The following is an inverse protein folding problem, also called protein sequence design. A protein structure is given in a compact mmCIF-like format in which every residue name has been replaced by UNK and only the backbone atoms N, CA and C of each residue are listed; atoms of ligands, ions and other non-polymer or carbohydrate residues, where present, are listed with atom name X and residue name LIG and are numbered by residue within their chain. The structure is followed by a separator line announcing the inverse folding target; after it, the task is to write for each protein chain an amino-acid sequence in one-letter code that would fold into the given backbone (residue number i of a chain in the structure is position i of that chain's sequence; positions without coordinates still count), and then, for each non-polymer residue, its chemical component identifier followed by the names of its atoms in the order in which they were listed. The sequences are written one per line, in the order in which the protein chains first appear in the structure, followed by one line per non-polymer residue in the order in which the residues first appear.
data_IF_757043623564
#
_entry.id   IF_757043623564
#
_cell.length_a   1.000
_cell.length_b   1.000
_cell.length_c   1.000
_cell.angle_alpha   90.00
_cell.angle_beta   90.00
_cell.angle_gamma   90.00
#
_symmetry.space_group_name_H-M   'P 1'
#
loop_
_entity.id
_entity.type
_entity.pdbx_description
1 polymer ?
#
# COMPACT_ATOMS: atom_id res chain seq x y z
N UNK A 1 -2.08 11.80 -18.70
CA UNK A 1 -1.09 11.96 -19.15
C UNK A 1 -0.14 10.27 -18.37
N UNK A 2 0.47 11.37 -17.29
CA UNK A 2 1.64 10.75 -16.58
C UNK A 2 0.78 9.83 -15.99
N UNK A 3 -0.39 9.46 -15.69
CA UNK A 3 -1.06 8.56 -15.11
C UNK A 3 -0.89 6.69 -15.49
N UNK A 4 -1.04 6.90 -17.15
CA UNK A 4 -0.68 5.74 -17.83
C UNK A 4 0.35 5.32 -17.54
N UNK A 5 1.74 6.40 -17.84
CA UNK A 5 3.11 5.93 -17.51
C UNK A 5 3.32 5.22 -16.33
N UNK A 6 2.90 5.60 -15.14
CA UNK A 6 3.41 5.08 -13.75
C UNK A 6 2.43 3.92 -13.90
N UNK A 7 1.38 3.80 -14.31
CA UNK A 7 0.51 2.86 -14.07
C UNK A 7 1.45 1.55 -15.19
N UNK A 8 2.04 1.87 -16.13
CA UNK A 8 2.82 0.60 -16.72
C UNK A 8 4.15 0.45 -16.52
N UNK A 9 4.84 1.60 -15.75
CA UNK A 9 6.20 1.10 -14.67
C UNK A 9 5.72 -0.12 -13.92
N UNK A 10 4.21 0.23 -12.76
CA UNK A 10 4.18 -0.82 -12.19
C UNK A 10 3.62 -2.27 -12.54
N UNK A 11 3.95 -2.42 -13.99
CA UNK A 11 2.76 -3.61 -14.44
C UNK A 11 4.45 -4.68 -15.36
N UNK A 12 5.32 -3.87 -15.49
CA UNK A 12 6.31 -4.33 -16.01
C UNK A 12 6.95 -5.45 -15.60
N UNK A 13 7.29 -5.74 -13.99
CA UNK A 13 8.22 -7.15 -14.10
C UNK A 13 7.47 -8.55 -14.59
N UNK A 14 8.35 -9.30 -14.92
CA UNK A 14 7.16 -11.05 -15.21
C UNK A 14 7.71 -11.80 -13.70
N UNK A 15 6.70 -11.61 -13.37
CA UNK A 15 6.35 -12.43 -12.25
C UNK A 15 6.46 -12.24 -11.06
N UNK A 16 5.59 -12.79 -10.10
CA UNK A 16 5.14 -12.24 -8.84
C UNK A 16 6.66 -11.84 -7.63
N UNK A 17 7.50 -12.68 -7.53
CA UNK A 17 8.56 -12.39 -7.00
C UNK A 17 9.73 -11.07 -7.16
N UNK A 18 9.71 -10.82 -8.80
CA UNK A 18 10.16 -9.74 -9.26
C UNK A 18 9.50 -8.18 -9.66
N UNK A 19 8.05 -8.64 -8.48
CA UNK A 19 7.56 -7.17 -8.40
C UNK A 19 8.02 -6.53 -7.50
N UNK A 20 8.34 -4.98 -7.94
CA UNK A 20 8.91 -4.09 -6.44
C UNK A 20 7.32 -3.79 -5.80
N UNK A 21 7.85 -3.86 -4.10
CA UNK A 21 6.75 -3.38 -3.50
C UNK A 21 6.82 -2.04 -3.33
N UNK A 22 4.86 -2.33 -3.79
CA UNK A 22 4.62 -1.16 -3.95
C UNK A 22 3.83 -0.67 -2.51
N UNK A 23 3.90 0.41 -2.18
CA UNK A 23 3.68 1.13 -0.44
C UNK A 23 2.53 1.43 -1.17
N UNK A 24 1.17 1.56 -0.11
CA UNK A 24 -0.28 2.07 -0.30
C UNK A 24 0.16 3.19 -0.37
N UNK A 25 1.26 4.13 -0.06
CA UNK A 25 0.84 5.41 0.39
C UNK A 25 0.94 5.88 -1.51
N UNK A 26 1.34 5.31 -2.34
CA UNK A 26 1.62 5.37 -3.24
C UNK A 26 0.61 5.39 -4.18
N UNK A 27 -0.76 4.62 -3.79
CA UNK A 27 -2.02 4.40 -4.64
C UNK A 27 -2.82 5.66 -3.71
N UNK A 28 -2.31 5.93 -2.67
CA UNK A 28 -3.28 7.11 -2.03
C UNK A 28 -2.95 8.48 -3.03
N UNK A 29 -1.79 8.74 -2.76
CA UNK A 29 -1.16 9.60 -3.63
C UNK A 29 -1.93 9.98 -5.05
N UNK A 30 -2.06 8.88 -5.50
CA UNK A 30 -2.45 8.67 -7.29
C UNK A 30 -3.98 9.12 -7.26
N UNK A 31 -4.57 8.68 -5.54
CA UNK A 31 -5.85 9.11 -5.44
C UNK A 31 -6.25 10.40 -5.38
N UNK A 32 -5.54 11.33 -4.17
CA UNK A 32 -5.10 12.69 -4.18
C UNK A 32 -5.25 12.90 -5.18
N UNK A 33 -3.97 12.78 -6.21
CA UNK A 33 -3.64 13.77 -7.10
C UNK A 33 -4.92 13.60 -8.14
N UNK A 34 -5.76 12.70 -8.61
CA UNK A 34 -7.22 12.19 -9.21
C UNK A 34 -7.84 13.27 -8.87
N UNK A 35 -8.04 13.16 -7.53
CA UNK A 35 -9.37 14.19 -7.25
C UNK A 35 -9.14 15.55 -6.61
N UNK A 36 -7.55 15.91 -7.09
CA UNK A 36 -7.17 17.37 -6.76
C UNK A 36 -7.25 17.61 -5.18
N UNK A 37 -6.93 16.73 -4.67
CA UNK A 37 -7.33 16.88 -2.87
C UNK A 37 -6.12 16.93 -2.09
N UNK A 38 -5.95 17.88 -1.41
CA UNK A 38 -4.44 17.99 -0.35
C UNK A 38 -4.26 16.83 0.72
N UNK A 39 -3.69 16.43 1.15
CA UNK A 39 -3.45 15.96 2.34
C UNK A 39 -3.91 16.76 3.50
N UNK A 40 -4.01 17.56 3.74
CA UNK A 40 -4.87 18.32 5.05
C UNK A 40 -6.54 18.00 4.58
N UNK A 41 -6.50 18.32 3.40
CA UNK A 41 -7.94 17.92 3.05
C UNK A 41 -8.65 16.83 3.51
N UNK A 42 -8.04 15.60 3.24
CA UNK A 42 -8.60 14.48 2.75
C UNK A 42 -8.35 14.11 4.64
N UNK A 43 -7.25 14.50 5.63
CA UNK A 43 -7.10 14.51 7.09
C UNK A 43 -8.40 15.03 7.64
N UNK A 44 -8.92 16.11 6.98
CA UNK A 44 -10.01 16.60 7.74
C UNK A 44 -11.45 15.74 7.44
N UNK A 45 -11.18 15.30 5.91
CA UNK A 45 -12.36 14.52 5.81
C UNK A 45 -12.26 12.74 6.36
N UNK A 46 -11.99 12.60 6.93
CA UNK A 46 -11.69 11.14 7.77
C UNK A 46 -11.01 11.12 9.28
N UNK A 47 -11.06 12.65 9.49
CA UNK A 47 -11.16 12.82 10.97
C UNK A 47 -9.64 12.62 11.78
N UNK A 48 -8.49 12.05 10.86
CA UNK A 48 -7.73 12.58 11.58
C UNK A 48 -6.55 13.17 11.16
N UNK A 49 -5.45 12.94 11.89
CA UNK A 49 -4.41 14.26 11.94
C UNK A 49 -3.21 14.08 10.94
N UNK A 50 -3.28 15.71 10.37
CA UNK A 50 -2.68 15.32 8.94
C UNK A 50 -0.76 14.78 8.94
N UNK A 51 -0.33 14.58 10.17
CA UNK A 51 0.62 13.91 10.54
C UNK A 51 0.48 12.22 9.88
N UNK A 52 -1.15 11.61 9.97
CA UNK A 52 -1.39 10.29 9.90
C UNK A 52 -1.42 9.99 8.08
N UNK A 53 -1.99 11.29 7.58
CA UNK A 53 -2.20 11.02 6.22
C UNK A 53 -0.26 11.28 5.34
N UNK A 54 0.15 12.41 5.87
CA UNK A 54 1.19 12.15 5.26
C UNK A 54 2.87 11.00 5.46
N UNK A 55 2.21 10.77 6.59
CA UNK A 55 3.07 9.87 7.17
C UNK A 55 2.62 8.62 5.99
N UNK A 56 1.55 8.13 5.76
CA UNK A 56 1.38 7.52 4.70
C UNK A 56 1.64 7.29 3.33
N UNK A 57 1.46 8.96 2.92
CA UNK A 57 2.04 9.04 1.37
C UNK A 57 3.40 8.85 1.43
N UNK A 58 4.09 9.19 2.51
CA UNK A 58 5.87 8.82 2.59
C UNK A 58 6.13 7.29 2.72
N UNK A 59 5.33 6.44 3.30
CA UNK A 59 5.89 5.44 3.65
C UNK A 59 6.23 4.83 4.61
N UNK A 60 6.05 5.99 5.66
CA UNK A 60 6.67 5.78 6.84
C UNK A 60 5.26 4.89 7.62
N UNK A 61 4.68 5.02 7.60
CA UNK A 61 3.21 4.21 8.42
C UNK A 61 2.41 3.24 7.58
N UNK A 62 1.95 2.70 7.97
CA UNK A 62 0.81 1.64 7.01
C UNK A 62 -0.14 1.92 7.31
N UNK A 63 -1.34 0.81 6.14
CA UNK A 63 -2.63 1.53 6.73
C UNK A 63 -2.82 0.57 7.36
N UNK A 64 -3.55 0.74 8.86
CA UNK A 64 -3.95 0.12 9.58
C UNK A 64 -5.62 -0.05 9.18
N UNK A 65 -6.48 -0.90 10.38
CA UNK A 65 -8.09 -1.15 9.97
C UNK A 65 -8.54 0.04 10.15
N UNK A 66 -8.05 0.73 11.31
CA UNK A 66 -8.89 2.29 11.52
C UNK A 66 -8.40 3.00 10.21
N UNK A 67 -7.49 3.05 9.63
CA UNK A 67 -7.35 4.23 8.60
C UNK A 67 -8.00 3.36 7.46
N UNK A 68 -7.96 2.46 6.93
CA UNK A 68 -8.81 1.47 6.05
C UNK A 68 -10.15 1.33 6.04
N UNK A 69 -10.73 1.63 7.27
CA UNK A 69 -11.92 1.95 7.39
C UNK A 69 -12.59 3.36 7.00
N UNK A 70 -11.71 4.49 7.18
CA UNK A 70 -12.01 5.81 7.00
C UNK A 70 -11.40 6.13 5.75
N UNK A 71 -10.42 5.67 4.84
CA UNK A 71 -10.40 5.77 3.40
C UNK A 71 -11.36 4.89 2.94
N UNK A 72 -11.72 3.68 2.59
CA UNK A 72 -12.74 3.35 1.94
C UNK A 72 -14.08 4.22 2.21
N UNK A 73 -14.77 4.96 3.51
CA UNK A 73 -16.33 5.23 3.60
C UNK A 73 -15.72 6.62 3.04
N UNK A 74 -14.55 7.29 2.89
CA UNK A 74 -15.02 8.79 2.16
C UNK A 74 -14.29 8.20 0.52
N UNK A 75 -13.57 7.42 0.23
CA UNK A 75 -13.94 7.08 -1.38
C UNK A 75 -14.50 6.13 -1.90
N UNK A 76 -14.89 5.49 -0.69
CA UNK A 76 -15.84 4.36 -1.60
C UNK A 76 -15.11 2.66 -1.56
N UNK A 77 -16.20 1.69 -2.13
CA UNK A 77 -15.21 0.14 -2.23
C UNK A 77 -15.56 0.12 -0.59
N UNK A 78 -13.63 -1.22 -0.71
CA UNK A 78 -14.25 -1.85 0.69
C UNK A 78 -12.61 -1.24 1.43
N UNK A 79 -12.66 -1.29 2.74
CA UNK A 79 -11.34 -1.54 3.66
C UNK A 79 -10.53 -2.52 3.38
N UNK A 80 -10.89 -3.48 2.71
CA UNK A 80 -10.18 -5.05 2.45
C UNK A 80 -9.58 -4.64 1.16
N UNK A 81 -9.60 -3.57 0.17
CA UNK A 81 -8.49 -2.71 -0.66
C UNK A 81 -7.43 -2.36 0.20
N UNK A 82 -7.81 -1.46 0.79
CA UNK A 82 -6.64 -0.95 1.28
C UNK A 82 -5.63 -1.55 2.07
N UNK A 83 -6.26 -3.02 2.96
CA UNK A 83 -5.31 -3.60 4.03
C UNK A 83 -4.88 -4.99 2.73
N UNK A 84 -5.70 -5.03 1.68
CA UNK A 84 -5.17 -6.31 0.66
C UNK A 84 -3.56 -5.81 0.44
N UNK A 85 -4.00 -4.10 0.11
CA UNK A 85 -2.34 -3.42 -0.54
C UNK A 85 -1.63 -3.37 0.42
N UNK A 86 -1.63 -3.15 1.91
CA UNK A 86 -0.57 -3.19 2.65
C UNK A 86 -0.09 -4.31 2.94
N UNK A 87 -0.85 -5.78 3.02
CA UNK A 87 -0.35 -6.74 3.51
C UNK A 87 0.39 -7.50 2.16
N UNK A 88 -0.03 -7.23 0.43
CA UNK A 88 1.07 -7.15 -0.13
C UNK A 88 2.40 -6.45 0.11
N UNK A 89 2.40 -5.36 0.39
CA UNK A 89 3.80 -4.92 0.44
C UNK A 89 4.54 -5.31 1.36
N UNK A 90 3.51 -5.54 2.55
CA UNK A 90 4.26 -6.51 4.04
C UNK A 90 5.47 -7.39 3.68
N UNK A 91 4.55 -8.80 3.03
CA UNK A 91 4.70 -9.32 2.21
C UNK A 91 6.06 -9.87 1.48
N UNK A 92 5.98 -8.59 0.30
CA UNK A 92 7.23 -8.39 -0.77
C UNK A 92 8.62 -7.82 0.37
N UNK A 93 8.23 -7.62 1.26
CA UNK A 93 9.05 -6.43 2.09
C UNK A 93 9.89 -7.70 2.98
N UNK A 94 9.07 -8.32 3.58
CA UNK A 94 9.38 -9.74 4.28
C UNK A 94 10.16 -10.56 3.32
N UNK A 95 9.86 -10.85 2.44
CA UNK A 95 10.13 -12.06 1.74
C UNK A 95 11.74 -11.39 1.45
N UNK A 96 11.97 -10.14 0.80
CA UNK A 96 13.27 -9.73 0.63
C UNK A 96 14.22 -9.73 2.16
N UNK A 97 13.33 -9.73 2.99
CA UNK A 97 14.59 -9.21 4.07
C UNK A 97 14.80 -10.77 4.61
N UNK A 98 14.34 -11.77 4.37
CA UNK A 98 14.21 -12.87 4.91
C UNK A 98 15.12 -13.75 3.87
N UNK A 99 14.84 -13.59 2.66
CA UNK A 99 15.72 -14.15 1.50
C UNK A 99 15.29 -15.77 1.26
N UNK A 100 15.57 -15.89 0.26
CA UNK A 100 15.02 -17.98 -0.07
C UNK A 100 15.55 -19.13 0.58
N UNK A 101 17.00 -18.78 1.34
CA UNK A 101 17.56 -19.61 1.68
C UNK A 101 16.88 -19.35 3.51
N UNK A 102 16.32 -18.66 4.21
CA UNK A 102 16.00 -18.92 5.01
C UNK A 102 14.59 -19.36 5.31
N UNK A 103 14.30 -19.18 4.38
CA UNK A 103 12.42 -19.64 4.28
C UNK A 103 12.75 -21.19 3.95
N UNK A 104 13.80 -21.76 3.46
CA UNK A 104 13.92 -23.15 2.59
C UNK A 104 14.19 -24.22 4.17
N UNK A 105 15.21 -23.46 4.78
CA UNK A 105 15.34 -24.17 6.12
C UNK A 105 14.39 -24.47 6.87
N UNK A 106 13.03 -23.56 6.87
CA UNK A 106 12.06 -24.24 7.55
C UNK A 106 11.45 -25.62 7.07
N UNK A 107 11.44 -26.59 7.76
CA UNK A 107 11.47 -28.25 6.94
C UNK A 107 9.47 -27.52 7.38
N UNK A 108 8.92 -28.20 6.76
CA UNK A 108 7.19 -28.17 6.67
C UNK A 108 6.99 -29.24 7.67
N UNK A 109 6.36 -29.13 9.10
CA UNK A 109 5.69 -29.88 9.56
C UNK A 109 5.13 -31.25 8.68
N UNK A 110 5.34 -32.59 9.86
CA UNK A 110 4.85 -33.78 9.29
C UNK A 110 3.94 -33.78 9.18
N UNK A 111 2.99 -34.39 8.08
CA UNK A 111 1.92 -34.44 8.30
C UNK A 111 1.00 -35.13 9.35
#
# INVERSE_FOLDING_TARGET
MSKSSTATKRTLPAGPNRLPAVHPGEILRDELAERELSASALARAVGVPVTRVTEVLNGRRGISADTALRLSRYFGGSPRFWLNLQQSYDLKVAEAALGPAALTRIAPAAA
#
